data_IF_904960100826
#
_entry.id   IF_904960100826
#
_cell.length_a   1.000
_cell.length_b   1.000
_cell.length_c   1.000
_cell.angle_alpha   90.00
_cell.angle_beta   90.00
_cell.angle_gamma   90.00
#
_symmetry.space_group_name_H-M   'P 1'
#
loop_
_entity.id
_entity.type
_entity.pdbx_description
1 polymer ?
#
# COMPACT_ATOMS: atom_id res chain seq x y z
N UNK A 1 -64.22 2.86 -25.09
CA UNK A 1 -63.67 4.55 -24.82
C UNK A 1 -63.42 4.18 -23.42
N UNK A 2 -62.24 3.80 -22.94
CA UNK A 2 -62.10 3.80 -21.64
C UNK A 2 -61.19 4.91 -21.24
N UNK A 3 -62.06 5.12 -19.87
CA UNK A 3 -61.97 6.30 -19.11
C UNK A 3 -61.63 6.07 -18.00
N UNK A 4 -60.52 6.50 -16.74
CA UNK A 4 -59.97 5.98 -15.98
C UNK A 4 -59.02 7.02 -15.50
N UNK A 5 -58.92 8.38 -15.35
CA UNK A 5 -57.53 9.12 -14.37
C UNK A 5 -57.97 9.14 -12.96
N UNK A 6 -57.10 8.71 -12.43
CA UNK A 6 -56.66 8.57 -11.12
C UNK A 6 -55.43 9.37 -10.78
N UNK A 7 -55.06 10.83 -10.21
CA UNK A 7 -54.31 11.55 -9.27
C UNK A 7 -53.49 11.09 -9.19
N UNK A 8 -51.98 11.46 -9.71
CA UNK A 8 -50.42 11.20 -9.03
C UNK A 8 -50.05 12.49 -8.26
N UNK A 9 -50.92 12.33 -7.04
CA UNK A 9 -50.40 13.09 -5.59
C UNK A 9 -48.72 12.53 -5.61
N UNK A 10 -47.85 13.66 -4.87
CA UNK A 10 -46.81 13.78 -5.13
C UNK A 10 -46.02 12.59 -4.06
N UNK A 11 -45.09 12.26 -3.94
CA UNK A 11 -44.01 11.44 -3.26
C UNK A 11 -42.54 12.24 -3.43
N UNK A 12 -42.65 13.59 -3.58
CA UNK A 12 -41.28 14.13 -3.31
C UNK A 12 -40.38 13.60 -2.35
N UNK A 13 -39.67 12.70 -3.20
CA UNK A 13 -38.51 11.89 -3.05
C UNK A 13 -37.27 12.52 -2.78
N UNK A 14 -36.60 13.38 -1.21
CA UNK A 14 -35.67 13.66 -1.37
C UNK A 14 -34.57 13.10 -1.61
N UNK A 15 -34.21 12.71 -2.64
CA UNK A 15 -32.75 11.82 -2.62
C UNK A 15 -31.77 12.80 -2.24
N UNK A 16 -31.53 12.57 -1.18
CA UNK A 16 -30.28 12.65 -0.28
C UNK A 16 -29.01 12.34 -1.16
N UNK A 17 -28.49 13.03 -1.74
CA UNK A 17 -27.55 12.42 -2.65
C UNK A 17 -26.21 11.90 -1.44
N UNK A 18 -26.21 10.82 -0.97
CA UNK A 18 -25.13 10.16 -0.78
C UNK A 18 -24.24 10.27 -1.83
N UNK A 19 -23.11 11.12 -1.55
CA UNK A 19 -21.40 11.53 -2.20
C UNK A 19 -21.16 10.11 -1.45
N UNK A 20 -20.24 9.65 -2.21
CA UNK A 20 -19.46 8.86 -1.75
C UNK A 20 -18.09 9.32 -1.20
N UNK A 21 -18.08 9.12 0.05
CA UNK A 21 -16.74 9.55 0.71
C UNK A 21 -15.55 9.27 -0.46
N UNK A 22 -15.01 10.25 -0.83
CA UNK A 22 -13.71 10.21 -1.75
C UNK A 22 -12.96 9.31 -1.13
N UNK A 23 -12.39 8.02 -2.15
CA UNK A 23 -12.11 7.21 -1.43
C UNK A 23 -10.49 7.66 -1.05
N UNK A 24 -10.62 7.31 0.62
CA UNK A 24 -8.97 8.33 1.31
C UNK A 24 -8.52 6.89 1.10
N UNK A 25 -7.24 6.98 0.53
CA UNK A 25 -6.26 5.77 0.28
C UNK A 25 -6.30 5.71 1.88
N UNK A 26 -6.27 3.88 2.34
CA UNK A 26 -6.29 3.78 3.18
C UNK A 26 -4.72 3.29 3.94
N UNK A 27 -4.87 3.32 5.14
CA UNK A 27 -3.44 3.38 5.92
C UNK A 27 -3.27 1.92 5.89
N UNK A 28 -1.28 1.75 5.43
CA UNK A 28 -0.78 0.47 5.19
C UNK A 28 -0.89 -0.46 6.46
N UNK A 29 -0.91 0.17 7.94
CA UNK A 29 -0.81 -0.43 8.81
C UNK A 29 -2.38 -1.55 9.48
N UNK A 30 -3.14 -1.33 8.35
CA UNK A 30 -4.81 -2.08 8.70
C UNK A 30 -4.39 -3.75 8.45
N UNK A 31 -5.07 -4.70 9.45
CA UNK A 31 -4.97 -6.29 8.69
C UNK A 31 -5.44 -6.67 7.47
N UNK A 32 -6.34 -5.24 6.84
CA UNK A 32 -7.06 -5.59 5.25
C UNK A 32 -5.86 -5.65 4.69
N UNK A 33 -5.52 -4.26 4.93
CA UNK A 33 -4.33 -3.70 3.85
C UNK A 33 -2.98 -4.80 3.54
N UNK A 34 -2.75 -5.43 4.82
CA UNK A 34 -1.19 -6.31 4.86
C UNK A 34 -1.77 -7.48 4.29
N UNK A 35 -2.95 -8.04 4.35
CA UNK A 35 -3.37 -9.20 3.25
C UNK A 35 -3.32 -8.84 1.86
N UNK A 36 -3.76 -7.72 1.92
CA UNK A 36 -3.47 -6.73 -0.10
C UNK A 36 -1.97 -6.81 -0.11
N UNK A 37 -1.43 -6.13 0.51
CA UNK A 37 0.42 -6.17 0.08
C UNK A 37 0.75 -7.35 0.08
N UNK A 38 0.47 -8.50 0.90
CA UNK A 38 1.08 -9.86 0.84
C UNK A 38 1.08 -10.54 -0.31
N UNK A 39 0.01 -10.18 -1.29
CA UNK A 39 -0.78 -10.54 -2.57
C UNK A 39 -0.04 -9.81 -3.81
N UNK A 40 0.29 -8.43 -3.26
CA UNK A 40 1.03 -7.44 -4.30
C UNK A 40 2.54 -8.16 -4.17
N UNK A 41 3.09 -7.96 -3.34
CA UNK A 41 4.57 -8.26 -3.10
C UNK A 41 5.09 -10.23 -3.58
N UNK A 42 3.86 -10.66 -3.45
CA UNK A 42 4.20 -11.51 -4.45
C UNK A 42 3.98 -12.10 -5.98
N UNK A 43 2.79 -10.89 -6.57
CA UNK A 43 2.86 -10.38 -7.91
C UNK A 43 4.22 -9.28 -8.48
N UNK A 44 4.97 -9.06 -7.63
CA UNK A 44 6.09 -8.20 -7.77
C UNK A 44 7.22 -8.68 -8.37
N UNK A 45 7.62 -10.59 -8.12
CA UNK A 45 8.57 -10.83 -8.23
C UNK A 45 8.30 -11.27 -10.66
N UNK A 46 7.01 -11.09 -10.64
CA UNK A 46 6.51 -11.50 -12.16
C UNK A 46 6.43 -10.73 -13.36
N UNK A 47 7.19 -9.45 -12.89
CA UNK A 47 7.12 -8.49 -14.01
C UNK A 47 6.51 -6.76 -14.07
N UNK A 48 5.74 -6.77 -12.47
CA UNK A 48 5.06 -5.62 -11.75
C UNK A 48 6.19 -4.81 -11.08
N UNK A 49 6.39 -3.56 -11.36
CA UNK A 49 7.34 -2.90 -10.11
C UNK A 49 6.77 -2.50 -8.80
N UNK A 50 7.14 -2.72 -7.69
CA UNK A 50 6.62 -2.56 -6.25
C UNK A 50 7.59 -1.17 -6.05
N UNK A 51 6.98 -0.49 -5.43
CA UNK A 51 7.61 0.73 -4.91
C UNK A 51 7.18 0.62 -3.23
N UNK A 52 8.22 0.94 -2.57
CA UNK A 52 7.35 0.65 -1.26
C UNK A 52 8.67 1.62 -0.33
N UNK A 53 7.94 2.63 0.37
CA UNK A 53 8.30 3.54 1.35
C UNK A 53 8.06 3.13 2.62
N UNK A 54 9.57 3.16 3.37
CA UNK A 54 9.16 2.94 4.65
C UNK A 54 10.18 2.99 5.35
N UNK A 55 9.66 3.69 6.73
CA UNK A 55 10.73 4.54 8.17
C UNK A 55 12.13 3.65 8.24
N UNK A 56 13.24 4.07 8.39
CA UNK A 56 14.50 3.50 8.22
C UNK A 56 14.55 3.25 9.75
N UNK A 57 14.20 3.51 10.57
CA UNK A 57 14.79 3.80 12.01
C UNK A 57 13.04 3.05 12.95
N UNK A 58 11.95 2.74 12.27
CA UNK A 58 10.89 1.89 12.74
C UNK A 58 11.42 0.80 13.67
N UNK A 59 10.92 -0.02 14.65
CA UNK A 59 10.68 -0.78 15.48
C UNK A 59 11.12 -1.90 14.47
N UNK A 60 11.88 -3.37 14.54
CA UNK A 60 11.94 -4.54 13.87
C UNK A 60 12.56 -4.08 12.03
N UNK A 61 12.58 -2.90 11.77
CA UNK A 61 13.54 -2.84 10.70
C UNK A 61 14.54 -3.12 10.44
N UNK A 62 15.52 -4.16 9.90
CA UNK A 62 16.67 -3.98 9.61
C UNK A 62 17.22 -3.71 8.77
N UNK A 63 18.37 -2.95 9.06
CA UNK A 63 18.91 -2.23 7.60
C UNK A 63 20.54 -2.11 7.98
N UNK A 64 21.56 -1.79 6.93
CA UNK A 64 22.97 -1.89 6.91
C UNK A 64 22.65 -0.06 7.21
N UNK A 65 23.83 -0.71 8.80
CA UNK A 65 23.97 1.39 9.10
C UNK A 65 24.09 2.25 8.21
N UNK A 66 25.30 1.89 7.42
CA UNK A 66 25.62 2.86 6.27
C UNK A 66 24.33 3.24 5.16
N UNK A 67 23.55 2.50 5.13
CA UNK A 67 21.86 2.97 4.61
C UNK A 67 20.91 3.58 5.50
N UNK A 68 21.00 3.42 6.66
CA UNK A 68 20.28 4.56 7.56
C UNK A 68 20.76 5.98 7.84
N UNK A 69 22.52 5.74 7.74
CA UNK A 69 23.18 6.88 8.24
C UNK A 69 22.95 7.67 7.11
N UNK A 70 22.57 7.65 5.21
CA UNK A 70 22.39 7.99 3.92
C UNK A 70 21.17 8.20 4.26
N UNK A 71 20.24 7.46 4.53
CA UNK A 71 18.81 7.56 4.56
C UNK A 71 18.09 7.81 5.88
N UNK A 72 18.24 8.84 6.78
CA UNK A 72 17.46 8.71 8.30
C UNK A 72 16.52 8.48 8.67
N UNK A 73 15.34 9.18 8.21
CA UNK A 73 14.29 9.16 8.25
C UNK A 73 13.22 7.94 7.45
N UNK A 74 13.30 7.98 6.17
CA UNK A 74 12.86 7.04 5.03
C UNK A 74 13.66 6.85 4.34
N UNK A 75 13.25 5.61 3.68
CA UNK A 75 13.58 4.84 2.51
C UNK A 75 12.39 4.62 1.22
N UNK A 76 12.82 4.28 0.08
CA UNK A 76 11.79 4.05 -1.48
C UNK A 76 12.69 3.07 -1.28
N UNK A 77 12.26 1.44 -1.43
CA UNK A 77 13.25 0.46 -2.39
C UNK A 77 12.18 0.05 -3.71
N UNK A 78 12.64 -0.17 -4.76
CA UNK A 78 11.47 -0.50 -5.88
C UNK A 78 11.99 -2.27 -6.16
N UNK A 79 11.46 -3.07 -5.72
CA UNK A 79 11.22 -4.55 -5.99
C UNK A 79 10.96 -4.88 -7.42
N UNK A 80 12.07 -4.75 -8.64
CA UNK A 80 11.88 -5.02 -10.10
C UNK A 80 13.21 -5.77 -10.35
N UNK A 81 12.63 -7.41 -10.69
CA UNK A 81 14.12 -7.95 -11.64
C UNK A 81 15.22 -7.67 -10.78
N UNK A 82 16.02 -7.37 -9.66
CA UNK A 82 17.03 -7.37 -9.04
C UNK A 82 17.24 -7.60 -7.72
N UNK A 83 16.21 -8.47 -7.40
CA UNK A 83 16.15 -8.83 -5.64
C UNK A 83 16.29 -10.28 -5.63
N UNK A 84 16.91 -10.41 -4.36
CA UNK A 84 16.54 -11.82 -3.86
C UNK A 84 16.34 -12.14 -2.47
N UNK A 85 15.44 -13.77 -2.56
CA UNK A 85 14.99 -14.17 -1.57
C UNK A 85 13.83 -13.44 -0.95
N UNK A 86 12.88 -12.95 -1.36
CA UNK A 86 11.67 -12.23 -1.06
C UNK A 86 10.42 -13.12 -0.49
N UNK A 87 10.79 -12.72 1.13
CA UNK A 87 10.13 -14.05 1.96
C UNK A 87 9.10 -12.93 2.74
N UNK A 88 7.75 -13.10 2.33
CA UNK A 88 6.51 -12.46 2.71
C UNK A 88 5.60 -13.48 4.04
N UNK A 89 5.29 -12.83 4.97
CA UNK A 89 4.87 -13.37 6.06
C UNK A 89 3.69 -12.33 6.21
N UNK A 90 2.89 -13.12 7.42
CA UNK A 90 1.78 -12.17 7.55
C UNK A 90 1.79 -10.18 8.93
N UNK A 91 3.68 -10.49 8.88
CA UNK A 91 3.52 -8.92 9.29
C UNK A 91 4.29 -8.02 8.89
N UNK A 92 5.18 -8.76 7.70
CA UNK A 92 6.21 -8.25 6.89
C UNK A 92 6.38 -9.00 6.07
N UNK A 93 7.86 -8.51 5.51
CA UNK A 93 8.52 -9.26 4.12
C UNK A 93 10.02 -8.81 4.78
N UNK A 94 11.01 -10.07 4.51
CA UNK A 94 12.63 -9.84 4.27
C UNK A 94 12.65 -9.97 2.31
N UNK A 95 13.58 -9.07 2.24
CA UNK A 95 14.31 -9.27 1.01
C UNK A 95 15.80 -9.22 0.83
N UNK A 96 16.51 -9.47 0.03
CA UNK A 96 17.40 -9.37 -0.24
C UNK A 96 18.20 -8.53 -1.52
N UNK A 97 18.39 -7.20 -1.43
CA UNK A 97 18.41 -6.22 -2.30
C UNK A 97 20.50 -5.91 -2.57
N UNK A 98 20.39 -5.54 -3.49
CA UNK A 98 21.66 -4.84 -3.99
C UNK A 98 22.03 -3.03 -3.50
N UNK A 99 23.20 -2.78 -2.96
CA UNK A 99 23.29 -1.31 -2.48
C UNK A 99 24.73 -0.61 -2.71
N UNK A 100 24.88 -0.14 -3.34
CA UNK A 100 26.12 0.52 -4.36
C UNK A 100 27.07 -1.10 -4.44
N UNK A 101 26.24 -2.00 -4.68
CA UNK A 101 26.76 -3.12 -5.22
C UNK A 101 26.89 -4.41 -4.37
N UNK A 102 27.02 -3.59 -3.18
CA UNK A 102 26.84 -4.62 -1.86
C UNK A 102 25.60 -5.41 -1.59
N UNK A 103 25.87 -6.57 -1.54
CA UNK A 103 24.36 -7.28 -1.06
C UNK A 103 23.37 -7.19 0.69
N UNK A 104 22.42 -6.56 0.66
CA UNK A 104 22.22 -6.60 1.85
C UNK A 104 20.74 -7.22 1.78
N UNK A 105 20.43 -7.94 3.35
CA UNK A 105 18.80 -8.09 3.77
C UNK A 105 18.19 -7.53 4.49
N UNK A 106 17.32 -7.44 4.06
CA UNK A 106 16.08 -6.29 4.74
C UNK A 106 15.26 -7.02 5.32
N UNK A 107 14.71 -6.40 6.61
CA UNK A 107 13.38 -7.04 7.18
C UNK A 107 12.88 -5.79 7.72
N UNK A 108 11.50 -5.84 7.02
CA UNK A 108 10.56 -4.37 7.19
C UNK A 108 9.06 -4.96 7.85
N UNK A 109 9.18 -4.71 8.81
CA UNK A 109 7.18 -4.90 9.38
C UNK A 109 6.55 -3.98 8.64
N UNK A 110 5.05 -4.88 8.17
CA UNK A 110 3.80 -3.80 7.90
C UNK A 110 3.77 -2.21 8.17
N UNK A 111 3.86 -2.34 9.59
CA UNK A 111 4.06 -1.41 10.35
C UNK A 111 4.61 -0.08 10.15
N UNK A 112 5.77 -0.52 9.52
CA UNK A 112 6.84 0.64 9.11
C UNK A 112 6.87 1.29 7.93
N UNK A 113 5.59 0.65 7.48
CA UNK A 113 5.56 1.31 5.59
C UNK A 113 5.29 2.06 5.82
N UNK A 114 5.68 3.59 4.99
CA UNK A 114 5.08 4.54 4.99
C UNK A 114 3.76 4.65 3.67
N UNK A 115 3.84 4.07 2.80
CA UNK A 115 3.71 4.32 1.27
C UNK A 115 4.23 3.00 0.78
N UNK A 116 3.32 2.50 -0.52
CA UNK A 116 3.16 1.28 -0.88
C UNK A 116 2.49 1.85 -3.08
N UNK A 117 3.56 1.51 -3.95
CA UNK A 117 2.67 1.75 -5.18
C UNK A 117 3.08 0.92 -6.06
N UNK A 118 2.00 0.14 -6.99
CA UNK A 118 2.02 -0.86 -7.36
C UNK A 118 3.02 -0.74 -9.05
N UNK A 119 3.63 0.59 -9.15
CA UNK A 119 3.93 1.14 -10.59
C UNK A 119 2.97 1.65 -11.01
N UNK A 120 1.76 2.07 -10.94
CA UNK A 120 0.78 2.64 -11.05
C UNK A 120 -0.25 3.58 -10.37
N UNK A 121 -0.69 3.18 -9.23
CA UNK A 121 -1.75 3.31 -8.04
C UNK A 121 -0.80 3.52 -6.76
N UNK A 122 -1.19 4.42 -6.47
CA UNK A 122 -1.12 4.41 -4.99
C UNK A 122 -1.98 3.48 -4.19
N UNK A 123 -1.40 2.48 -3.74
CA UNK A 123 -2.40 1.52 -3.12
C UNK A 123 -2.91 1.64 -1.53
N UNK A 124 -1.72 2.14 -0.62
CA UNK A 124 -2.02 2.94 0.73
C UNK A 124 -0.87 3.86 1.41
N UNK A 125 -1.03 4.89 2.33
CA UNK A 125 -0.13 5.45 2.51
C UNK A 125 -0.72 5.42 4.30
N UNK A 126 0.04 5.73 4.90
CA UNK A 126 0.66 6.02 6.56
C UNK A 126 0.35 7.38 7.21
N UNK A 127 0.39 8.42 5.69
CA UNK A 127 0.60 9.69 5.85
C UNK A 127 -0.60 10.41 6.32
N UNK A 128 -0.99 10.45 7.26
CA UNK A 128 -1.67 11.87 8.21
C UNK A 128 -1.03 12.91 8.06
N UNK A 129 -1.18 13.68 7.04
CA UNK A 129 -1.09 15.28 6.62
C UNK A 129 -2.36 15.99 6.82
#
# INVERSE_FOLDING_TARGET
MWRGSEWIAGVLLLLVASLPARAAVEPCNTTQKRIEMTALLRRAAEDRPVNITFATRADGVRLPAAVVEKYPEEITIILQHEFDRLVVSDDGFEVGVWFNRKYARLAVPFDAVRSLWDGKVLMCTNDQM
#
